data_IF_796302946693
#
_entry.id   IF_796302946693
#
_cell.length_a   1.000
_cell.length_b   1.000
_cell.length_c   1.000
_cell.angle_alpha   90.00
_cell.angle_beta   90.00
_cell.angle_gamma   90.00
#
_symmetry.space_group_name_H-M   'P 1'
#
loop_
_entity.id
_entity.type
_entity.pdbx_description
1 polymer ?
#
# COMPACT_ATOMS: atom_id res chain seq x y z
N UNK A 1 7.86 -16.96 3.10
CA UNK A 1 8.15 -15.73 1.86
C UNK A 1 7.24 -14.30 2.78
N UNK A 2 6.57 -13.81 3.23
CA UNK A 2 6.29 -12.61 4.01
C UNK A 2 7.27 -12.20 4.98
N UNK A 3 7.78 -12.53 5.86
CA UNK A 3 9.01 -12.55 6.75
C UNK A 3 10.23 -11.66 5.95
N UNK A 4 10.24 -12.29 4.79
CA UNK A 4 11.49 -11.50 3.78
C UNK A 4 11.17 -10.43 3.12
N UNK A 5 9.86 -10.28 2.89
CA UNK A 5 9.66 -9.05 2.30
C UNK A 5 9.37 -7.53 3.93
N UNK A 6 9.12 -8.11 5.03
CA UNK A 6 9.03 -7.88 6.41
C UNK A 6 10.52 -7.17 6.29
N UNK A 7 11.92 -7.97 6.17
CA UNK A 7 13.11 -7.69 6.35
C UNK A 7 13.57 -6.97 5.39
N UNK A 8 13.30 -6.41 4.15
CA UNK A 8 14.12 -5.76 2.69
C UNK A 8 14.34 -6.83 2.13
N UNK A 9 14.34 -8.39 1.98
CA UNK A 9 14.63 -9.25 1.20
C UNK A 9 14.13 -9.45 0.30
N UNK A 10 13.77 -8.97 -0.77
CA UNK A 10 12.64 -8.70 -1.35
C UNK A 10 13.12 -10.02 -2.60
N UNK A 11 14.18 -9.85 -3.26
CA UNK A 11 14.99 -10.86 -4.18
C UNK A 11 14.63 -11.89 -3.92
N UNK A 12 14.77 -12.74 -2.78
CA UNK A 12 14.51 -13.88 -2.11
C UNK A 12 13.23 -13.97 -1.98
N UNK A 13 12.36 -12.99 -1.48
CA UNK A 13 11.10 -13.25 -1.75
C UNK A 13 10.19 -13.65 -2.83
N UNK A 14 10.71 -13.21 -3.80
CA UNK A 14 10.43 -13.02 -5.59
C UNK A 14 10.75 -14.88 -5.72
N UNK A 15 12.09 -14.73 -5.42
CA UNK A 15 12.47 -16.35 -5.86
C UNK A 15 11.85 -17.45 -5.64
N UNK A 16 11.26 -17.22 -4.33
CA UNK A 16 10.39 -18.16 -3.42
C UNK A 16 9.10 -18.42 -3.82
N UNK A 17 8.49 -17.31 -4.67
CA UNK A 17 7.09 -17.06 -5.10
C UNK A 17 7.56 -16.92 -6.73
N UNK A 18 8.11 -17.45 -7.32
CA UNK A 18 8.13 -18.40 -8.71
C UNK A 18 8.54 -19.45 -8.50
N UNK A 19 7.93 -20.18 -10.06
CA UNK A 19 8.10 -21.12 -10.01
C UNK A 19 9.85 -21.84 -9.99
N UNK A 20 9.68 -22.98 -9.22
CA UNK A 20 8.45 -24.04 -9.68
C UNK A 20 7.96 -24.35 -7.83
N UNK A 21 8.33 -23.13 -7.34
CA UNK A 21 6.61 -23.26 -5.95
C UNK A 21 5.20 -23.08 -6.86
N UNK A 22 4.70 -23.38 -6.14
CA UNK A 22 3.45 -23.70 -6.87
C UNK A 22 2.55 -23.48 -5.08
N UNK A 23 1.53 -22.74 -5.47
CA UNK A 23 0.34 -22.34 -3.80
C UNK A 23 -0.93 -22.65 -4.48
N UNK A 24 -1.10 -23.34 -3.53
CA UNK A 24 -2.47 -23.67 -3.79
C UNK A 24 -3.51 -22.82 -3.03
N UNK A 25 -4.69 -22.43 -3.55
CA UNK A 25 -5.88 -21.83 -2.76
C UNK A 25 -6.41 -22.28 -1.79
N UNK A 26 -6.38 -23.73 -1.24
CA UNK A 26 -6.64 -24.13 0.01
C UNK A 26 -6.01 -24.44 1.37
N UNK A 27 -4.67 -23.76 0.95
CA UNK A 27 -3.92 -23.57 2.07
C UNK A 27 -4.27 -21.96 2.66
N UNK A 28 -4.85 -22.39 3.77
CA UNK A 28 -5.53 -20.86 4.45
C UNK A 28 -4.76 -20.03 4.73
N UNK A 29 -3.68 -19.77 3.82
CA UNK A 29 -2.42 -18.71 3.51
C UNK A 29 -3.23 -17.63 2.80
N UNK A 30 -3.03 -16.51 3.70
CA UNK A 30 -4.19 -15.18 3.83
C UNK A 30 -3.02 -14.60 2.60
N UNK A 31 -3.68 -13.99 1.66
CA UNK A 31 -3.22 -13.71 0.44
C UNK A 31 -2.21 -13.37 -0.33
N UNK A 32 -1.43 -14.57 -0.42
CA UNK A 32 -0.11 -15.09 -1.32
C UNK A 32 0.21 -13.98 -2.05
N UNK A 33 -0.80 -13.39 -2.77
CA UNK A 33 -0.44 -12.59 -4.16
C UNK A 33 -0.24 -11.25 -3.44
N UNK A 34 -1.17 -10.40 -2.11
CA UNK A 34 -0.59 -9.34 -1.96
C UNK A 34 0.97 -9.44 -1.22
N UNK A 35 1.51 -10.55 -1.16
CA UNK A 35 3.18 -10.61 -0.62
C UNK A 35 3.41 -10.51 -1.47
N UNK A 36 3.42 -11.06 -2.95
CA UNK A 36 3.99 -10.76 -3.91
C UNK A 36 3.60 -9.21 -4.81
N UNK A 37 2.68 -8.53 -4.24
CA UNK A 37 2.66 -7.19 -5.00
C UNK A 37 3.46 -6.56 -4.03
N UNK A 38 4.00 -6.61 -2.68
CA UNK A 38 4.45 -5.80 -1.61
C UNK A 38 5.68 -5.59 -2.05
N UNK A 39 6.58 -7.42 -2.25
CA UNK A 39 7.40 -7.80 -2.70
C UNK A 39 7.81 -7.05 -4.02
N UNK A 40 7.50 -7.11 -5.33
CA UNK A 40 7.42 -6.12 -6.46
C UNK A 40 7.58 -4.43 -6.09
N UNK A 41 6.46 -4.35 -5.14
CA UNK A 41 6.18 -2.70 -4.87
C UNK A 41 7.30 -1.95 -4.17
N UNK A 42 7.07 -3.11 -3.22
CA UNK A 42 8.97 -2.03 -2.69
C UNK A 42 10.17 -2.29 -3.26
N UNK A 43 10.42 -3.44 -3.76
CA UNK A 43 11.92 -3.65 -4.70
C UNK A 43 12.07 -2.28 -5.71
N UNK A 44 10.35 -2.50 -6.56
CA UNK A 44 10.44 -1.46 -7.58
C UNK A 44 10.94 0.37 -6.82
N UNK A 45 10.46 0.57 -5.67
CA UNK A 45 10.52 1.74 -5.02
C UNK A 45 12.53 1.98 -4.61
N UNK A 46 12.86 1.01 -4.26
CA UNK A 46 14.49 0.75 -4.12
C UNK A 46 15.25 0.62 -4.97
N UNK A 47 14.88 0.70 -6.34
CA UNK A 47 15.33 0.30 -7.63
C UNK A 47 15.16 2.04 -8.02
N UNK A 48 14.05 2.52 -7.97
CA UNK A 48 13.93 4.02 -8.28
C UNK A 48 14.42 4.85 -7.76
N UNK A 49 14.62 4.74 -6.31
CA UNK A 49 15.58 5.85 -5.21
C UNK A 49 17.39 5.35 -5.87
N UNK A 50 17.30 4.00 -6.22
CA UNK A 50 18.91 3.90 -6.54
C UNK A 50 19.03 4.43 -8.02
N UNK A 51 17.95 4.84 -8.57
CA UNK A 51 18.14 5.41 -10.25
C UNK A 51 18.09 4.93 -10.99
N UNK A 52 17.32 3.67 -11.31
CA UNK A 52 16.77 2.77 -12.65
C UNK A 52 15.70 2.32 -12.34
N UNK A 53 15.24 3.58 -12.95
CA UNK A 53 13.65 3.40 -13.10
C UNK A 53 12.80 2.54 -14.10
N UNK A 54 13.84 2.09 -14.84
CA UNK A 54 13.42 0.84 -16.04
C UNK A 54 13.55 -0.45 -15.35
N UNK A 55 14.00 -0.80 -14.36
CA UNK A 55 14.07 -1.82 -13.57
C UNK A 55 12.56 -2.02 -12.47
N UNK A 56 12.50 -0.81 -11.66
CA UNK A 56 11.10 -0.23 -11.23
C UNK A 56 10.47 -0.33 -11.70
N UNK A 57 9.97 0.04 -13.35
CA UNK A 57 8.74 0.32 -14.37
C UNK A 57 8.71 -1.51 -14.14
N UNK A 58 9.18 -2.01 -14.63
CA UNK A 58 9.38 -3.85 -14.76
C UNK A 58 8.91 -4.40 -13.25
N UNK A 59 8.94 -4.00 -12.67
CA UNK A 59 8.59 -4.65 -11.16
C UNK A 59 7.34 -3.96 -10.76
N UNK A 60 6.89 -3.04 -10.87
CA UNK A 60 5.15 -2.29 -10.98
C UNK A 60 4.54 -2.66 -12.15
N UNK A 61 5.13 -3.15 -13.06
CA UNK A 61 4.26 -3.80 -14.24
C UNK A 61 4.11 -5.27 -13.80
N UNK A 62 5.23 -6.34 -12.93
CA UNK A 62 5.37 -7.79 -12.48
C UNK A 62 3.84 -7.67 -11.29
N UNK A 63 3.81 -6.65 -10.83
CA UNK A 63 2.55 -6.44 -9.66
C UNK A 63 1.40 -6.45 -9.88
N UNK A 64 0.83 -5.93 -11.53
CA UNK A 64 -0.70 -6.23 -11.95
C UNK A 64 -0.43 -7.61 -12.60
N UNK A 65 0.21 -8.13 -11.95
CA UNK A 65 -0.02 -9.60 -12.93
C UNK A 65 -0.39 -10.86 -11.50
N UNK A 66 -0.83 -11.94 -12.32
CA UNK A 66 -1.22 -12.46 -11.56
C UNK A 66 -1.19 -13.80 -11.77
N UNK A 67 -0.11 -14.16 -11.43
CA UNK A 67 0.75 -15.47 -11.82
C UNK A 67 -0.10 -17.03 -11.90
N UNK A 68 -0.36 -17.90 -12.59
CA UNK A 68 -1.12 -18.86 -12.31
C UNK A 68 -0.71 -19.47 -10.98
N UNK A 69 0.91 -19.82 -10.84
CA UNK A 69 1.87 -20.50 -9.69
C UNK A 69 0.98 -19.53 -8.27
N UNK A 70 0.45 -19.19 -8.46
CA UNK A 70 -0.68 -18.11 -7.09
C UNK A 70 -1.26 -18.62 -7.38
N UNK A 71 -1.89 -19.16 -7.73
CA UNK A 71 -3.64 -19.97 -7.89
C UNK A 71 -4.78 -18.58 -7.33
N UNK A 72 -4.11 -17.58 -7.34
CA UNK A 72 -5.08 -16.41 -6.47
C UNK A 72 -5.69 -15.32 -8.15
N UNK A 73 -7.04 -15.35 -8.20
CA UNK A 73 -7.81 -14.59 -9.53
C UNK A 73 -7.51 -13.41 -8.61
N UNK A 74 -7.61 -12.69 -9.78
CA UNK A 74 -7.91 -10.71 -9.29
C UNK A 74 -9.48 -10.40 -8.57
N UNK A 75 -9.22 -9.78 -7.68
CA UNK A 75 -10.98 -9.23 -7.16
C UNK A 75 -11.61 -8.59 -7.97
N UNK A 76 -12.84 -9.29 -8.11
CA UNK A 76 -14.08 -8.17 -8.49
C UNK A 76 -13.90 -6.60 -8.11
N UNK A 77 -14.01 -6.49 -7.00
CA UNK A 77 -13.82 -4.61 -6.61
C UNK A 77 -12.41 -3.88 -6.70
N UNK A 78 -11.53 -4.83 -7.53
CA UNK A 78 -10.18 -3.92 -7.69
C UNK A 78 -9.16 -4.60 -6.45
N UNK A 79 -7.90 -4.31 -6.94
CA UNK A 79 -6.91 -4.72 -6.09
C UNK A 79 -6.10 -3.67 -5.59
N UNK A 80 -4.84 -3.62 -6.18
CA UNK A 80 -4.24 -2.29 -5.79
C UNK A 80 -4.00 -1.46 -7.39
N UNK A 81 -4.72 -1.34 -7.88
CA UNK A 81 -4.57 -0.42 -9.31
C UNK A 81 -3.86 0.82 -8.63
N UNK A 82 -4.52 1.67 -8.13
CA UNK A 82 -4.88 2.86 -7.54
C UNK A 82 -3.09 3.21 -7.12
N UNK A 83 -2.41 2.06 -6.29
CA UNK A 83 -0.86 2.35 -5.95
C UNK A 83 -0.46 1.91 -6.94
N UNK A 84 -0.39 0.98 -7.72
CA UNK A 84 0.52 0.60 -8.51
C UNK A 84 0.64 1.32 -9.75
N UNK A 85 -0.59 2.01 -9.84
CA UNK A 85 -0.01 3.04 -10.96
C UNK A 85 0.26 4.65 -10.82
N UNK A 86 0.27 4.83 -9.47
CA UNK A 86 0.67 5.83 -9.21
C UNK A 86 2.62 5.79 -8.89
N UNK A 87 3.01 4.41 -8.86
CA UNK A 87 4.42 4.20 -8.87
C UNK A 87 4.82 4.00 -10.19
N UNK A 88 3.98 3.59 -11.04
CA UNK A 88 4.02 3.57 -12.44
C UNK A 88 4.19 4.95 -12.82
N UNK A 89 3.47 6.21 -12.43
CA UNK A 89 3.56 7.28 -12.79
C UNK A 89 5.03 7.83 -12.11
N UNK A 90 5.48 7.66 -11.29
CA UNK A 90 6.44 7.97 -10.63
C UNK A 90 7.83 7.40 -11.49
N UNK A 91 8.05 6.42 -11.73
CA UNK A 91 9.05 5.49 -12.34
C UNK A 91 9.15 6.24 -13.81
N UNK A 92 8.15 6.20 -14.33
CA UNK A 92 8.07 7.22 -16.14
C UNK A 92 8.42 8.10 -16.09
N UNK A 93 8.13 8.93 -15.11
CA UNK A 93 8.17 10.56 -14.64
C UNK A 93 9.87 10.75 -14.25
N UNK A 94 10.45 9.94 -13.76
CA UNK A 94 11.82 9.38 -13.48
C UNK A 94 12.99 8.99 -14.72
N UNK A 95 12.17 8.54 -15.65
CA UNK A 95 12.74 8.17 -17.04
C UNK A 95 13.03 8.95 -17.91
N UNK A 96 12.42 10.23 -17.63
CA UNK A 96 12.01 11.23 -18.73
C UNK A 96 10.37 11.03 -19.64
N UNK A 97 9.65 10.14 -19.06
CA UNK A 97 8.88 9.34 -19.85
C UNK A 97 6.97 10.34 -19.76
N UNK A 98 7.49 11.75 -19.94
CA UNK A 98 6.28 12.34 -19.27
C UNK A 98 4.82 12.08 -19.39
N UNK A 99 4.70 11.93 -20.57
CA UNK A 99 3.44 11.31 -21.24
C UNK A 99 2.80 10.39 -20.89
N UNK A 100 3.81 9.37 -20.49
CA UNK A 100 3.40 7.85 -20.01
C UNK A 100 3.26 7.96 -18.48
N UNK A 101 3.90 8.92 -17.77
CA UNK A 101 3.81 9.25 -16.35
C UNK A 101 2.41 9.94 -15.66
N UNK A 102 2.02 11.07 -16.95
CA UNK A 102 0.54 11.85 -16.79
C UNK A 102 -0.71 10.38 -16.96
N UNK A 103 -0.41 9.28 -18.26
CA UNK A 103 -1.75 8.10 -18.02
C UNK A 103 -1.63 7.60 -17.16
N UNK A 104 -0.24 7.47 -16.59
CA UNK A 104 -0.15 6.38 -15.66
C UNK A 104 -0.95 7.05 -13.99
N UNK A 105 -0.69 8.44 -14.06
CA UNK A 105 -1.34 8.99 -12.87
C UNK A 105 -2.88 9.36 -13.20
N UNK A 106 -3.55 9.83 -14.16
CA UNK A 106 -4.49 9.59 -14.62
C UNK A 106 -5.46 8.01 -14.58
N UNK A 107 -4.95 7.34 -14.96
CA UNK A 107 -5.36 5.50 -14.11
C UNK A 107 -5.37 5.48 -12.65
N UNK A 108 -4.21 5.74 -12.25
CA UNK A 108 -4.31 5.69 -10.82
C UNK A 108 -5.30 6.61 -9.78
N UNK A 109 -5.51 7.82 -10.26
CA UNK A 109 -6.83 8.81 -9.94
C UNK A 109 -7.80 8.42 -10.31
N UNK A 110 -8.26 7.28 -11.48
CA UNK A 110 -9.61 6.80 -11.54
C UNK A 110 -9.55 5.08 -10.98
N UNK A 111 -8.74 4.71 -10.55
CA UNK A 111 -8.61 3.40 -10.20
C UNK A 111 -10.15 3.24 -9.28
N UNK A 112 -10.82 2.25 -9.56
CA UNK A 112 -11.52 1.56 -8.41
C UNK A 112 -11.78 1.66 -6.72
N UNK A 113 -12.63 2.22 -6.72
CA UNK A 113 -12.36 2.43 -4.59
C UNK A 113 -12.87 0.73 -4.49
N UNK A 114 -12.23 0.13 -3.72
CA UNK A 114 -12.33 -1.01 -2.82
C UNK A 114 -12.54 -0.48 -1.34
N UNK A 115 -13.72 -0.77 -0.95
CA UNK A 115 -13.69 -0.41 0.33
C UNK A 115 -13.42 -0.71 1.80
N UNK A 116 -12.39 -2.15 1.13
CA UNK A 116 -11.58 -2.40 2.21
C UNK A 116 -10.16 -1.85 2.35
N UNK A 117 -10.22 -0.94 1.82
CA UNK A 117 -8.71 -0.26 1.61
C UNK A 117 -8.48 0.87 1.23
N UNK A 118 -9.04 1.51 2.61
CA UNK A 118 -8.99 2.82 2.28
C UNK A 118 -7.52 3.51 1.82
N UNK A 119 -6.88 3.12 2.38
CA UNK A 119 -5.51 3.97 1.98
C UNK A 119 -4.81 3.73 0.58
N UNK A 120 -5.57 3.29 -0.02
CA UNK A 120 -5.27 3.65 -1.73
C UNK A 120 -5.46 4.91 -2.23
N UNK A 121 -6.77 5.47 -1.61
CA UNK A 121 -6.93 6.86 -1.72
C UNK A 121 -6.08 8.51 -1.18
N UNK A 122 -4.60 8.05 -0.56
CA UNK A 122 -3.58 8.65 -0.46
C UNK A 122 -2.54 8.01 -1.72
N UNK A 123 -2.75 7.09 -2.81
CA UNK A 123 -2.38 7.28 -4.07
C UNK A 123 -2.57 7.41 -4.83
N UNK A 124 -4.19 8.15 -4.95
CA UNK A 124 -5.36 8.59 -5.64
C UNK A 124 -4.96 10.08 -5.41
N UNK A 125 -4.92 10.90 -4.49
CA UNK A 125 -4.39 11.97 -3.92
C UNK A 125 -3.16 12.39 -4.31
N UNK A 126 -2.18 11.90 -4.60
CA UNK A 126 -1.07 11.86 -4.45
C UNK A 126 -0.66 11.95 -6.44
N UNK A 127 -1.64 11.35 -6.93
CA UNK A 127 -1.60 11.17 -8.73
C UNK A 127 -2.71 12.49 -9.09
N UNK A 128 -3.41 13.03 -8.52
CA UNK A 128 -4.26 13.93 -8.40
C UNK A 128 -3.31 15.47 -8.38
N UNK A 129 -2.50 15.21 -7.41
CA UNK A 129 -1.61 16.25 -6.85
C UNK A 129 -0.86 16.37 -8.27
N UNK A 130 -0.05 15.21 -8.58
CA UNK A 130 0.78 15.42 -9.98
C UNK A 130 -0.27 15.57 -11.75
N UNK A 131 -1.35 15.35 -11.25
CA UNK A 131 -2.07 15.92 -12.35
C UNK A 131 -2.50 17.47 -12.07
N UNK A 132 -2.12 18.28 -11.51
CA UNK A 132 -2.04 19.41 -11.28
C UNK A 132 -3.65 19.83 -10.71
N UNK A 133 -4.19 19.01 -9.62
CA UNK A 133 -5.65 19.21 -8.68
C UNK A 133 -5.81 18.88 -7.37
N UNK A 134 -4.73 20.21 -6.85
CA UNK A 134 -4.73 19.60 -5.46
C UNK A 134 -6.00 20.39 -4.46
N UNK A 135 -6.81 20.59 -4.72
CA UNK A 135 -8.09 20.70 -4.06
C UNK A 135 -8.74 19.65 -3.76
N UNK A 136 -8.80 18.88 -4.92
CA UNK A 136 -9.06 16.96 -5.01
C UNK A 136 -8.54 16.66 -3.98
N UNK A 137 -7.14 16.42 -4.43
CA UNK A 137 -6.28 15.67 -3.57
C UNK A 137 -6.45 15.94 -2.24
N UNK A 138 -6.66 17.14 -1.85
CA UNK A 138 -6.52 17.18 -0.45
C UNK A 138 -8.13 16.69 0.67
N UNK A 139 -8.66 16.96 -0.25
CA UNK A 139 -9.82 16.32 0.06
C UNK A 139 -10.35 14.81 0.55
N UNK A 140 -9.27 14.30 -0.16
CA UNK A 140 -8.81 12.89 -0.08
C UNK A 140 -8.13 12.75 1.15
N UNK A 141 -7.24 13.10 1.25
CA UNK A 141 -6.48 13.14 2.47
C UNK A 141 -6.77 13.79 3.96
N UNK A 142 -7.64 14.68 3.78
CA UNK A 142 -8.56 15.02 5.39
C UNK A 142 -9.57 13.76 5.15
N UNK A 143 -9.94 13.46 4.00
CA UNK A 143 -10.77 12.02 4.51
C UNK A 143 -10.07 11.14 5.13
N UNK A 144 -8.97 10.58 4.70
CA UNK A 144 -7.88 9.39 5.34
C UNK A 144 -7.94 9.92 6.66
N UNK A 145 -7.15 11.36 7.28
CA UNK A 145 -6.73 11.32 8.24
C UNK A 145 -8.21 11.36 9.24
N UNK A 146 -9.37 11.45 9.34
CA UNK A 146 -10.58 11.40 9.42
C UNK A 146 -11.26 10.19 9.95
N UNK A 147 -11.36 9.04 8.94
CA UNK A 147 -11.49 8.23 9.05
C UNK A 147 -10.52 6.97 9.93
N UNK A 148 -8.90 7.77 10.02
CA UNK A 148 -7.80 7.44 10.58
C UNK A 148 -8.38 7.57 12.48
N UNK A 149 -8.72 8.77 12.81
CA UNK A 149 -8.89 9.27 13.68
C UNK A 149 -10.50 8.40 14.27
N UNK A 150 -11.31 8.56 13.68
CA UNK A 150 -12.49 7.91 13.75
C UNK A 150 -12.85 6.13 14.06
N UNK A 151 -11.60 5.21 13.47
CA UNK A 151 -11.02 4.26 13.73
C UNK A 151 -10.71 3.86 14.81
N UNK A 152 -9.70 4.98 15.31
CA UNK A 152 -8.93 4.76 16.38
C UNK A 152 -9.93 5.14 17.86
N UNK A 153 -10.55 5.78 17.46
CA UNK A 153 -11.83 6.47 18.30
C UNK A 153 -12.66 5.24 18.97
N UNK A 154 -13.17 4.50 17.76
CA UNK A 154 -13.98 3.42 18.08
C UNK A 154 -13.08 2.13 18.90
N UNK A 155 -11.96 2.17 18.66
CA UNK A 155 -11.42 0.93 19.31
C UNK A 155 -11.33 1.44 20.41
N UNK A 156 -10.89 2.45 21.09
CA UNK A 156 -10.99 2.88 22.44
C UNK A 156 -12.45 2.65 23.33
N UNK A 157 -13.50 3.13 22.57
CA UNK A 157 -14.57 2.53 22.69
C UNK A 157 -15.42 0.83 23.49
N UNK A 158 -14.21 0.01 23.06
CA UNK A 158 -14.57 -1.48 23.08
C UNK A 158 -15.56 -1.75 22.83
N UNK A 159 -16.29 -1.34 21.69
CA UNK A 159 -17.38 -1.61 20.63
C UNK A 159 -17.04 -3.06 20.33
N UNK A 160 -17.19 -3.78 20.84
CA UNK A 160 -16.87 -5.40 20.37
C UNK A 160 -18.06 -5.70 19.61
N UNK A 161 -18.18 -5.76 18.03
CA UNK A 161 -18.44 -6.41 17.27
C UNK A 161 -17.93 -7.89 17.20
N UNK A 162 -17.87 -8.49 18.31
CA UNK A 162 -17.21 -9.64 19.04
C UNK A 162 -18.26 -11.19 18.79
N UNK A 163 -19.67 -10.53 17.99
CA UNK A 163 -20.62 -11.47 18.85
C UNK A 163 -20.84 -12.01 17.53
N UNK A 164 -20.29 -12.23 16.01
CA UNK A 164 -20.38 -12.43 14.78
C UNK A 164 -19.67 -13.35 14.31
N UNK A 165 -18.23 -13.29 15.23
CA UNK A 165 -17.06 -14.00 14.69
C UNK A 165 -15.94 -15.37 15.05
N UNK A 166 -17.11 -16.29 14.76
CA UNK A 166 -16.89 -18.03 14.88
C UNK A 166 -16.22 -18.24 13.22
N UNK A 167 -15.90 -17.71 12.38
CA UNK A 167 -15.53 -18.50 11.09
C UNK A 167 -14.44 -17.66 10.46
N UNK A 168 -13.59 -16.61 10.67
CA UNK A 168 -12.52 -15.79 10.42
C UNK A 168 -11.23 -16.16 10.99
N UNK A 169 -10.00 -15.67 10.39
CA UNK A 169 -8.68 -15.26 10.53
C UNK A 169 -9.07 -13.67 11.36
N UNK A 170 -9.03 -13.15 12.63
CA UNK A 170 -9.02 -12.46 13.42
C UNK A 170 -7.90 -11.82 12.77
N UNK A 171 -7.79 -10.54 12.45
CA UNK A 171 -6.62 -9.39 12.84
C UNK A 171 -6.72 -9.02 13.99
N UNK A 172 -5.29 -8.93 14.90
CA UNK A 172 -4.95 -8.65 15.91
C UNK A 172 -5.74 -7.44 16.28
N UNK A 173 -6.07 -6.79 17.64
CA UNK A 173 -6.54 -5.73 17.94
C UNK A 173 -5.35 -4.39 17.67
N UNK A 174 -4.18 -4.92 17.92
CA UNK A 174 -2.87 -4.25 17.43
C UNK A 174 -2.61 -4.14 16.09
N UNK A 175 -3.07 -4.63 14.88
CA UNK A 175 -3.33 -4.57 13.57
C UNK A 175 -4.46 -3.74 13.13
N UNK A 176 -5.27 -3.90 13.77
CA UNK A 176 -6.39 -2.82 13.77
C UNK A 176 -5.93 -1.57 13.79
N UNK A 177 -4.98 -1.66 15.35
CA UNK A 177 -4.94 0.08 15.97
C UNK A 177 -3.38 0.60 15.11
N UNK A 178 -2.54 -0.31 14.23
CA UNK A 178 -1.80 -0.22 13.56
C UNK A 178 -2.14 0.24 11.88
N UNK A 179 -3.39 -0.03 11.77
CA UNK A 179 -4.12 0.44 10.21
C UNK A 179 -4.99 1.86 10.65
N UNK A 180 -5.61 1.99 11.32
CA UNK A 180 -6.02 3.40 11.88
C UNK A 180 -4.97 4.73 12.06
N UNK A 181 -3.96 3.99 12.73
CA UNK A 181 -2.59 5.19 12.87
C UNK A 181 -2.56 5.48 11.17
N UNK A 182 -2.23 3.90 10.44
CA UNK A 182 -1.33 4.41 8.97
C UNK A 182 -2.40 5.50 8.12
N UNK A 183 -3.84 5.19 8.90
CA UNK A 183 -4.31 6.26 7.12
C UNK A 183 -4.15 7.64 7.95
N UNK A 184 -4.30 7.88 9.23
CA UNK A 184 -4.23 8.98 10.03
C UNK A 184 -2.54 9.68 9.51
N UNK A 185 -1.65 8.93 10.23
CA UNK A 185 -0.32 9.02 8.95
C UNK A 185 -0.38 9.58 7.78
N UNK A 186 -0.73 8.61 6.87
CA UNK A 186 -1.42 8.82 5.22
C UNK A 186 -2.06 10.54 5.07
N UNK A 187 -3.00 10.60 5.93
CA UNK A 187 -3.45 12.29 5.81
C UNK A 187 -2.90 13.05 6.26
N UNK A 188 -2.03 12.96 7.40
CA UNK A 188 -1.36 14.22 7.76
C UNK A 188 -0.13 14.27 6.95
N UNK A 189 0.55 13.12 6.04
CA UNK A 189 1.50 13.53 5.24
C UNK A 189 1.07 14.12 4.17
N UNK A 190 -0.21 13.70 3.40
CA UNK A 190 -0.10 14.40 2.31
C UNK A 190 -0.78 15.93 2.45
N UNK A 191 -1.19 16.32 4.14
CA UNK A 191 -1.58 17.29 4.38
C UNK A 191 0.18 18.73 4.15
N UNK A 192 0.57 18.15 4.61
CA UNK A 192 1.86 18.61 4.95
C UNK A 192 2.41 18.62 6.56
N UNK A 193 1.73 18.21 7.07
CA UNK A 193 1.70 17.88 8.59
C UNK A 193 2.68 16.54 8.77
N UNK A 194 3.87 17.23 8.86
CA UNK A 194 4.86 16.17 8.23
C UNK A 194 5.23 15.47 10.28
N UNK A 195 4.82 16.76 10.87
CA UNK A 195 4.90 15.87 12.59
C UNK A 195 3.96 15.09 13.18
N UNK A 196 2.73 15.78 12.82
CA UNK A 196 1.42 14.47 12.51
C UNK A 196 2.14 13.30 12.32
N UNK A 197 2.08 13.29 10.91
CA UNK A 197 2.63 11.55 9.87
C UNK A 197 3.63 11.11 10.56
N UNK A 198 4.90 11.20 10.81
CA UNK A 198 5.93 10.61 11.59
C UNK A 198 5.71 10.15 12.60
N UNK A 199 4.60 10.60 13.47
CA UNK A 199 4.34 10.20 15.15
C UNK A 199 3.26 9.33 14.52
N UNK A 200 2.63 9.34 14.19
CA UNK A 200 1.73 8.07 13.74
C UNK A 200 2.12 7.27 13.03
N UNK A 201 3.05 7.15 12.13
CA UNK A 201 3.93 5.66 11.52
C UNK A 201 4.55 5.70 12.80
N UNK A 202 5.14 5.93 13.46
CA UNK A 202 6.29 5.48 14.52
C UNK A 202 5.21 4.89 15.75
N UNK A 203 4.06 5.35 16.05
CA UNK A 203 3.06 4.46 16.73
C UNK A 203 2.60 3.33 15.67
N UNK A 204 2.22 3.27 14.61
CA UNK A 204 1.92 2.71 14.10
C UNK A 204 2.91 1.32 13.92
N UNK A 205 3.68 1.79 13.84
CA UNK A 205 5.06 0.32 13.95
C UNK A 205 5.14 0.10 15.02
N UNK A 206 4.65 0.52 15.96
CA UNK A 206 4.77 0.00 17.70
C UNK A 206 3.66 -0.26 18.28
N UNK A 207 3.02 -0.93 17.26
CA UNK A 207 1.24 -1.32 17.41
C UNK A 207 1.85 -2.91 16.51
N UNK A 208 1.90 -2.66 15.24
CA UNK A 208 2.49 -3.62 14.57
C UNK A 208 3.50 -3.18 13.88
N UNK A 209 5.28 -4.19 14.46
CA UNK A 209 6.65 -3.63 13.81
C UNK A 209 6.38 -4.59 11.98
N UNK A 210 6.01 -5.50 11.81
CA UNK A 210 5.16 -6.12 10.42
C UNK A 210 5.03 -5.33 10.02
N UNK A 211 4.55 -4.11 9.68
CA UNK A 211 3.44 -3.28 8.76
C UNK A 211 4.64 -2.31 7.98
N UNK A 212 4.34 -3.12 6.50
CA UNK A 212 6.10 -2.79 6.09
C UNK A 212 5.60 -1.58 5.24
N UNK A 213 4.24 -0.88 4.83
CA UNK A 213 3.97 -0.27 4.17
C UNK A 213 4.18 1.42 5.60
N UNK A 214 4.04 1.19 7.13
CA UNK A 214 4.36 2.17 7.97
C UNK A 214 5.80 2.82 7.91
N UNK A 215 6.55 1.61 7.62
CA UNK A 215 7.78 1.95 7.92
C UNK A 215 8.04 2.15 6.37
N UNK A 216 7.85 1.95 5.25
CA UNK A 216 8.40 2.58 4.16
C UNK A 216 7.61 4.46 4.35
N UNK A 217 6.99 4.60 4.63
CA UNK A 217 5.77 6.06 4.71
C UNK A 217 6.54 6.76 5.68
N UNK A 218 6.92 5.90 6.69
CA UNK A 218 7.80 6.92 7.98
C UNK A 218 9.60 7.04 7.02
N UNK A 219 9.75 6.54 6.67
CA UNK A 219 11.21 6.75 5.92
C UNK A 219 10.97 7.84 4.98
N UNK A 220 9.71 7.58 4.08
CA UNK A 220 9.87 8.73 3.04
C UNK A 220 9.32 10.12 3.87
N UNK A 221 8.55 10.18 4.77
CA UNK A 221 8.30 11.56 5.41
C UNK A 221 9.54 11.93 6.07
N UNK A 222 10.76 11.57 6.87
CA UNK A 222 11.80 11.93 7.39
C UNK A 222 12.46 12.49 5.81
N UNK A 223 12.36 12.03 4.89
CA UNK A 223 13.03 13.03 3.85
C UNK A 223 12.83 14.48 3.32
N UNK A 224 11.49 14.37 3.91
CA UNK A 224 10.32 15.49 3.40
C UNK A 224 10.69 16.66 3.77
#
# INVERSE_FOLDING_TARGET
VRLLVETGSYDKALEFLAPPHHFRKWEGLGNIHSTYVDAHLLRGIDLLEAGDPLQGIRDFQAALEYPENLETAPPYEGAREAEIYYWLGRAFEAAGKKAEAMDFYRKSASAPRSGGRPALDFFRASSLRKLGRPQEARKLFVHLLEQGREKLASLKKGTSLDFFAKFGKKESPGQKKARALYLMGLGAWGLGDLETAIQSFKKALNANPGHVWARWALMEAEKD
#
